data_IF_034097236181
#
_entry.id   IF_034097236181
#
_cell.length_a   1.000
_cell.length_b   1.000
_cell.length_c   1.000
_cell.angle_alpha   90.00
_cell.angle_beta   90.00
_cell.angle_gamma   90.00
#
_symmetry.space_group_name_H-M   'P 1'
#
loop_
_entity.id
_entity.type
_entity.pdbx_description
1 polymer ?
#
# COMPACT_ATOMS: atom_id res chain seq x y z
N UNK A 1 3.04 -57.17 -47.84
CA UNK A 1 2.48 -57.48 -46.68
C UNK A 1 2.80 -57.23 -45.49
N UNK A 2 4.24 -57.55 -45.37
CA UNK A 2 4.91 -56.94 -44.41
C UNK A 2 5.65 -55.75 -44.17
N UNK A 3 5.82 -54.87 -45.15
CA UNK A 3 6.52 -53.74 -45.68
C UNK A 3 5.35 -52.85 -45.18
N UNK A 4 3.97 -53.29 -45.37
CA UNK A 4 2.81 -51.96 -45.51
C UNK A 4 3.07 -52.10 -43.20
N UNK A 5 3.11 -53.01 -42.83
CA UNK A 5 2.62 -53.21 -41.23
C UNK A 5 3.71 -52.12 -40.79
N UNK A 6 5.09 -52.45 -41.09
CA UNK A 6 6.14 -51.69 -40.79
C UNK A 6 5.75 -50.10 -40.82
N UNK A 7 5.44 -49.94 -41.91
CA UNK A 7 5.09 -48.48 -42.33
C UNK A 7 4.00 -47.53 -41.12
N UNK A 8 2.68 -48.44 -41.08
CA UNK A 8 1.90 -48.36 -39.69
C UNK A 8 1.85 -48.07 -38.47
N UNK A 9 3.21 -48.86 -38.02
CA UNK A 9 3.79 -48.57 -36.99
C UNK A 9 4.48 -47.79 -36.61
N UNK A 10 5.00 -47.00 -37.43
CA UNK A 10 6.05 -45.95 -37.56
C UNK A 10 5.37 -44.33 -37.20
N UNK A 11 4.28 -44.98 -38.44
CA UNK A 11 3.31 -43.49 -38.31
C UNK A 11 2.63 -43.49 -36.55
N UNK A 12 2.15 -44.43 -35.73
CA UNK A 12 1.49 -45.03 -34.34
C UNK A 12 2.90 -44.21 -33.38
N UNK A 13 4.21 -44.16 -33.75
CA UNK A 13 4.70 -43.83 -32.93
C UNK A 13 5.06 -42.78 -32.62
N UNK A 14 4.99 -42.07 -33.86
CA UNK A 14 5.40 -40.74 -34.20
C UNK A 14 4.48 -39.44 -33.18
N UNK A 15 2.58 -40.43 -33.19
CA UNK A 15 1.52 -39.50 -32.74
C UNK A 15 1.68 -39.94 -31.57
N UNK A 16 2.57 -39.77 -30.53
CA UNK A 16 2.57 -40.56 -29.17
C UNK A 16 3.32 -38.94 -28.24
N UNK A 17 4.61 -38.65 -28.95
CA UNK A 17 5.83 -37.75 -28.78
C UNK A 17 5.21 -36.36 -28.71
N UNK A 18 4.30 -36.14 -28.90
CA UNK A 18 3.58 -34.71 -28.76
C UNK A 18 2.32 -34.19 -27.96
N UNK A 19 1.93 -35.20 -27.27
CA UNK A 19 1.06 -34.78 -26.06
C UNK A 19 1.93 -34.12 -24.88
N UNK A 20 2.67 -32.88 -24.61
CA UNK A 20 3.15 -32.38 -23.49
C UNK A 20 1.79 -32.21 -22.98
N UNK A 21 2.30 -32.50 -21.76
CA UNK A 21 1.12 -32.63 -20.25
C UNK A 21 0.56 -30.99 -20.33
N UNK A 22 -0.71 -30.43 -20.88
CA UNK A 22 -1.36 -29.57 -20.30
C UNK A 22 -1.06 -29.07 -19.08
N UNK A 23 -0.18 -28.16 -18.64
CA UNK A 23 0.36 -28.07 -17.38
C UNK A 23 -1.08 -27.35 -16.93
N UNK A 24 -1.69 -28.09 -15.77
CA UNK A 24 -2.94 -27.73 -14.73
C UNK A 24 -3.03 -25.78 -14.78
N UNK A 25 -4.16 -25.52 -15.53
CA UNK A 25 -4.16 -24.11 -15.46
C UNK A 25 -4.71 -23.85 -13.20
N UNK A 26 -3.64 -23.04 -12.94
CA UNK A 26 -4.32 -23.12 -11.15
C UNK A 26 -4.66 -21.09 -11.50
N UNK A 27 -5.98 -21.55 -10.84
CA UNK A 27 -7.10 -20.25 -10.68
C UNK A 27 -6.64 -19.72 -9.09
N UNK A 28 -6.40 -18.59 -9.00
CA UNK A 28 -6.48 -18.15 -7.27
C UNK A 28 -7.33 -16.92 -7.45
N UNK A 29 -7.62 -16.92 -6.23
CA UNK A 29 -8.13 -15.75 -5.86
C UNK A 29 -7.76 -14.15 -5.29
N UNK A 30 -8.28 -12.93 -5.73
CA UNK A 30 -7.64 -12.02 -5.43
C UNK A 30 -8.99 -10.86 -4.93
N UNK A 31 -8.83 -10.75 -3.65
CA UNK A 31 -10.01 -10.07 -2.71
C UNK A 31 -9.12 -8.09 -2.45
N UNK A 32 -10.01 -7.63 -2.66
CA UNK A 32 -10.24 -5.67 -2.62
C UNK A 32 -11.50 -5.42 -1.79
N UNK A 33 -11.31 -4.67 -0.84
CA UNK A 33 -12.25 -3.72 -0.68
C UNK A 33 -11.85 -2.76 -0.88
N UNK A 34 -11.41 -2.08 -1.96
CA UNK A 34 -11.37 -0.72 -2.57
C UNK A 34 -12.47 -1.58 -4.23
N UNK A 35 -12.97 -0.73 -4.50
CA UNK A 35 -13.40 -0.83 -5.77
C UNK A 35 -12.31 -0.88 -7.14
N UNK A 36 -12.33 -1.91 -8.17
CA UNK A 36 -11.72 -1.72 -9.77
C UNK A 36 -11.01 -0.45 -9.71
N UNK A 37 -11.30 0.68 -9.93
CA UNK A 37 -10.40 1.92 -10.43
C UNK A 37 -9.86 2.09 -9.25
N UNK A 38 -9.78 2.16 -8.29
CA UNK A 38 -9.13 2.22 -7.20
C UNK A 38 -7.57 2.44 -7.66
N UNK A 39 -6.28 2.84 -7.09
CA UNK A 39 -4.61 2.84 -7.74
C UNK A 39 -4.34 1.86 -7.35
N UNK A 40 -4.65 0.72 -5.69
CA UNK A 40 -4.18 -0.68 -5.83
C UNK A 40 -4.60 -1.65 -6.41
N UNK A 41 -6.24 -1.17 -6.30
CA UNK A 41 -7.14 -2.54 -7.30
C UNK A 41 -6.38 -2.16 -8.78
N UNK A 42 -6.06 -1.28 -9.64
CA UNK A 42 -5.81 -1.23 -10.83
C UNK A 42 -4.21 -2.22 -10.88
N UNK A 43 -2.83 -1.40 -9.68
CA UNK A 43 -1.66 -1.96 -10.22
C UNK A 43 -2.16 -3.77 -9.86
N UNK A 44 -3.07 -4.18 -9.13
CA UNK A 44 -3.30 -5.84 -8.70
C UNK A 44 -3.84 -6.73 -9.48
N UNK A 45 -4.66 -5.83 -10.59
CA UNK A 45 -5.10 -6.09 -12.09
C UNK A 45 -4.53 -6.44 -12.68
N UNK A 46 -3.31 -5.38 -12.94
CA UNK A 46 -2.47 -5.34 -14.06
C UNK A 46 -1.08 -6.50 -13.62
N UNK A 47 -1.14 -6.30 -12.23
CA UNK A 47 0.11 -7.87 -11.63
C UNK A 47 -0.84 -8.93 -12.23
N UNK A 48 -1.77 -9.15 -12.11
CA UNK A 48 -2.36 -10.47 -12.30
C UNK A 48 -2.36 -11.00 -13.94
N UNK A 49 -2.61 -9.66 -14.38
CA UNK A 49 -1.80 -9.98 -15.78
C UNK A 49 -1.04 -10.36 -16.28
N UNK A 50 0.11 -9.69 -15.79
CA UNK A 50 1.50 -9.97 -15.90
C UNK A 50 1.86 -11.41 -15.48
N UNK A 51 1.47 -11.59 -14.77
CA UNK A 51 1.76 -13.36 -14.12
C UNK A 51 1.08 -14.05 -14.99
N UNK A 52 -0.05 -14.16 -15.60
CA UNK A 52 -1.29 -14.64 -16.26
C UNK A 52 -0.24 -14.43 -17.57
N UNK A 53 -0.15 -13.46 -17.56
CA UNK A 53 0.86 -13.67 -19.45
C UNK A 53 2.38 -14.10 -19.47
N UNK A 54 3.29 -14.16 -18.17
CA UNK A 54 4.72 -14.31 -18.28
C UNK A 54 4.28 -16.32 -17.45
N UNK A 55 3.11 -16.42 -16.92
CA UNK A 55 3.28 -18.00 -16.91
C UNK A 55 2.43 -18.62 -18.10
N UNK A 56 2.55 -18.16 -19.89
CA UNK A 56 1.76 -18.63 -20.20
C UNK A 56 0.21 -18.94 -19.75
N UNK A 57 -0.71 -18.59 -19.44
CA UNK A 57 -1.74 -18.74 -19.04
C UNK A 57 -2.00 -20.12 -17.62
N UNK A 58 -1.07 -20.35 -17.26
CA UNK A 58 -0.62 -21.47 -15.96
C UNK A 58 -1.70 -21.16 -14.35
N UNK A 59 -1.01 -19.66 -14.19
CA UNK A 59 -1.72 -18.92 -13.09
C UNK A 59 -2.03 -17.91 -13.68
N UNK A 60 -3.81 -18.08 -13.08
CA UNK A 60 -4.81 -17.03 -13.27
C UNK A 60 -5.34 -16.31 -12.02
N UNK A 61 -5.94 -15.45 -12.35
CA UNK A 61 -6.45 -14.58 -10.99
C UNK A 61 -8.21 -14.43 -11.08
N UNK A 62 -8.79 -14.61 -10.61
CA UNK A 62 -10.11 -14.48 -10.18
C UNK A 62 -10.59 -13.05 -9.06
N UNK A 63 -10.40 -11.93 -9.70
CA UNK A 63 -10.98 -10.62 -8.47
C UNK A 63 -11.99 -10.94 -8.06
N UNK A 64 -12.43 -10.98 -6.80
CA UNK A 64 -13.68 -11.26 -5.84
C UNK A 64 -14.53 -10.09 -6.14
N UNK A 65 -15.67 -10.01 -6.10
CA UNK A 65 -16.48 -9.26 -6.59
C UNK A 65 -16.96 -8.12 -5.25
N UNK A 66 -16.65 -8.91 -4.32
CA UNK A 66 -16.44 -8.76 -2.97
C UNK A 66 -15.47 -8.67 -1.95
N UNK A 67 -15.00 -7.84 -1.08
CA UNK A 67 -14.11 -8.35 -0.35
C UNK A 67 -14.54 -9.58 0.95
N UNK A 68 -13.54 -10.18 0.99
CA UNK A 68 -14.06 -11.53 2.10
C UNK A 68 -14.03 -11.08 3.40
N UNK A 69 -12.84 -10.12 3.49
CA UNK A 69 -13.37 -9.39 5.14
C UNK A 69 -13.54 -7.88 5.23
N UNK A 70 -13.90 -7.29 6.44
CA UNK A 70 -13.52 -6.09 6.47
C UNK A 70 -12.39 -5.10 6.64
N UNK A 71 -11.37 -4.08 5.92
CA UNK A 71 -10.57 -3.63 6.14
C UNK A 71 -9.06 -4.05 7.12
N UNK A 72 -9.67 -3.89 8.45
CA UNK A 72 -8.46 -4.01 9.39
C UNK A 72 -8.30 -6.02 9.41
N UNK A 73 -9.43 -6.95 8.59
CA UNK A 73 -9.60 -8.32 9.37
C UNK A 73 -8.86 -8.89 7.67
N UNK A 74 -7.94 -7.85 6.77
CA UNK A 74 -7.20 -8.86 5.55
C UNK A 74 -6.47 -9.33 5.77
N UNK A 75 -5.80 -9.27 6.84
CA UNK A 75 -3.92 -9.98 7.06
C UNK A 75 -4.56 -11.60 7.63
N UNK A 76 -5.49 -11.62 8.49
CA UNK A 76 -5.85 -13.04 9.44
C UNK A 76 -6.49 -13.72 7.94
N UNK A 77 -7.64 -12.92 6.85
CA UNK A 77 -8.37 -13.46 6.29
C UNK A 77 -7.36 -14.40 4.92
N UNK A 78 -6.37 -13.33 4.81
CA UNK A 78 -5.19 -13.89 3.61
C UNK A 78 -4.32 -14.90 4.38
N UNK A 79 -4.24 -14.97 5.21
CA UNK A 79 -3.41 -15.88 6.50
C UNK A 79 -4.28 -17.40 6.01
N UNK A 80 -5.23 -17.13 6.56
CA UNK A 80 -6.32 -18.62 7.06
C UNK A 80 -7.10 -18.51 5.89
N UNK A 81 -6.40 -18.57 4.32
CA UNK A 81 -6.73 -18.67 3.34
C UNK A 81 -8.13 -18.66 2.70
N UNK A 82 -8.84 -17.29 2.88
CA UNK A 82 -10.36 -17.19 2.76
C UNK A 82 -10.37 -16.66 1.08
N UNK A 83 -8.88 -16.05 1.14
CA UNK A 83 -8.31 -15.69 -0.54
C UNK A 83 -7.05 -16.01 -0.89
N UNK A 84 -6.62 -15.72 -1.63
CA UNK A 84 -5.63 -16.13 -1.88
C UNK A 84 -4.22 -15.09 -2.02
N UNK A 85 -5.00 -13.81 -2.54
CA UNK A 85 -4.19 -12.69 -2.55
C UNK A 85 -5.04 -11.51 -2.11
N UNK A 86 -4.47 -10.69 -1.38
CA UNK A 86 -4.76 -9.52 -0.74
C UNK A 86 -3.91 -8.27 -0.69
N UNK A 87 -4.00 -7.28 -0.01
CA UNK A 87 -3.51 -6.00 0.47
C UNK A 87 -4.04 -5.35 1.71
N UNK A 88 -3.01 -4.92 2.69
CA UNK A 88 -3.80 -3.92 3.74
C UNK A 88 -2.85 -2.72 4.38
N UNK A 89 -3.58 -2.10 5.13
CA UNK A 89 -2.90 -0.69 5.58
C UNK A 89 -2.64 -1.18 7.02
N UNK A 90 -1.07 -1.08 6.97
CA UNK A 90 -0.58 -1.74 8.04
C UNK A 90 -1.40 -1.12 9.19
N UNK A 91 -1.41 -0.20 9.53
CA UNK A 91 -1.85 0.81 10.44
C UNK A 91 -3.15 0.67 11.00
N UNK A 92 -4.31 -0.40 10.48
CA UNK A 92 -5.47 -0.55 10.75
C UNK A 92 -5.11 -1.79 12.03
N UNK A 93 -4.07 -2.42 12.37
CA UNK A 93 -4.06 -3.32 13.68
C UNK A 93 -2.41 -2.97 14.52
N UNK A 94 -3.43 -1.98 14.75
CA UNK A 94 -2.42 -1.16 16.18
C UNK A 94 -1.73 -2.29 16.81
N UNK A 95 -0.03 -2.10 17.34
CA UNK A 95 0.62 -2.82 17.71
C UNK A 95 1.15 -4.25 16.97
N UNK A 96 0.73 -4.48 16.18
CA UNK A 96 0.91 -5.76 14.98
C UNK A 96 1.80 -5.22 14.10
N UNK A 97 2.20 -4.24 13.26
CA UNK A 97 3.18 -3.46 12.87
C UNK A 97 4.02 -3.00 13.09
N UNK A 98 5.07 -3.09 13.78
CA UNK A 98 5.93 -1.96 14.47
C UNK A 98 6.67 -1.30 13.43
N UNK A 99 7.66 -2.10 12.80
CA UNK A 99 8.62 -1.72 11.85
C UNK A 99 8.40 -1.16 10.89
N UNK A 100 6.95 -1.76 9.98
CA UNK A 100 6.70 -1.11 8.44
C UNK A 100 6.33 0.57 8.76
N UNK A 101 6.37 1.02 10.01
CA UNK A 101 5.99 2.56 10.45
C UNK A 101 7.78 3.58 10.18
N UNK A 102 8.22 3.15 9.55
CA UNK A 102 9.52 3.74 8.95
C UNK A 102 9.01 4.37 8.18
N UNK A 103 8.05 3.67 7.02
CA UNK A 103 8.01 4.25 5.96
C UNK A 103 6.67 5.75 6.41
N UNK A 104 6.35 5.90 7.37
CA UNK A 104 4.89 6.64 7.97
C UNK A 104 5.42 7.88 8.98
N UNK A 105 7.42 7.77 8.75
CA UNK A 105 7.63 9.75 9.59
C UNK A 105 6.78 10.66 8.30
N UNK A 106 7.20 11.69 9.07
CA UNK A 106 6.79 13.40 7.82
C UNK A 106 7.68 13.36 7.20
N UNK A 107 7.61 13.97 6.20
CA UNK A 107 8.90 14.64 5.29
C UNK A 107 9.84 13.70 4.70
N UNK A 108 9.09 12.30 4.53
CA UNK A 108 9.78 11.74 3.48
C UNK A 108 10.16 11.61 1.91
N UNK A 109 8.75 12.23 1.51
CA UNK A 109 9.15 12.00 0.13
C UNK A 109 8.13 12.99 -0.44
N UNK A 110 7.78 13.06 -1.74
CA UNK A 110 7.14 14.40 -2.72
C UNK A 110 5.91 13.28 -3.34
N UNK A 111 5.95 12.15 -3.18
CA UNK A 111 4.74 11.28 -3.73
C UNK A 111 4.83 9.88 -3.47
N UNK A 112 3.83 9.29 -4.13
CA UNK A 112 3.44 7.84 -3.33
C UNK A 112 4.74 7.03 -4.52
N UNK A 113 5.14 7.09 -5.17
CA UNK A 113 6.13 6.17 -6.48
C UNK A 113 7.49 6.49 -5.50
N UNK A 114 8.07 7.41 -5.87
CA UNK A 114 9.56 7.48 -4.78
C UNK A 114 9.11 6.73 -3.09
N UNK A 115 8.24 7.17 -2.79
CA UNK A 115 7.85 6.76 -1.45
C UNK A 115 7.82 4.90 -1.60
N UNK A 116 7.24 4.29 -2.47
CA UNK A 116 6.93 3.08 -2.19
C UNK A 116 8.42 2.34 -2.75
N UNK A 117 9.27 2.81 -3.69
CA UNK A 117 10.28 2.08 -4.42
C UNK A 117 11.50 2.05 -3.36
N UNK A 118 11.28 3.31 -2.46
CA UNK A 118 12.47 3.31 -1.51
C UNK A 118 11.93 2.61 0.34
N UNK A 119 10.52 2.58 0.33
CA UNK A 119 10.25 1.61 0.99
C UNK A 119 10.92 0.00 1.06
N UNK A 120 10.42 -0.46 -0.28
CA UNK A 120 10.49 -1.90 -0.86
C UNK A 120 11.85 -2.13 -0.38
N UNK A 121 12.69 -1.40 -1.25
CA UNK A 121 14.26 -1.32 -0.83
C UNK A 121 14.72 -1.38 0.79
N UNK A 122 14.00 -0.79 1.51
CA UNK A 122 14.64 -0.79 3.05
C UNK A 122 13.93 -1.91 3.57
N UNK A 123 12.54 -2.59 3.22
CA UNK A 123 12.03 -3.96 4.02
C UNK A 123 12.94 -4.68 3.46
N UNK A 124 13.35 -4.99 2.22
CA UNK A 124 13.97 -6.17 1.75
C UNK A 124 15.62 -6.02 2.24
N UNK A 125 15.93 -4.84 2.87
CA UNK A 125 17.48 -4.23 3.95
C UNK A 125 17.57 -5.38 5.28
N UNK A 126 16.54 -4.33 5.37
CA UNK A 126 16.60 -4.26 7.08
C UNK A 126 15.28 -5.18 8.25
N UNK A 127 13.64 -4.94 7.20
CA UNK A 127 12.67 -5.70 8.04
C UNK A 127 12.03 -6.50 7.57
N UNK A 128 12.56 -7.60 6.70
CA UNK A 128 11.83 -8.82 5.82
C UNK A 128 12.41 -9.88 6.97
N UNK A 129 13.67 -9.53 7.41
CA UNK A 129 14.10 -10.78 8.49
C UNK A 129 13.65 -10.61 9.63
N UNK A 130 12.65 -9.98 10.24
CA UNK A 130 12.37 -9.58 11.28
C UNK A 130 11.22 -10.22 11.69
N UNK A 131 10.76 -10.74 9.88
CA UNK A 131 9.06 -11.45 10.12
C UNK A 131 8.09 -10.99 10.76
N UNK A 132 7.97 -9.51 10.12
CA UNK A 132 6.26 -8.88 11.04
C UNK A 132 5.10 -9.41 10.12
N UNK A 133 5.36 -9.73 9.14
CA UNK A 133 4.18 -10.35 8.26
C UNK A 133 4.01 -11.92 8.50
N UNK A 134 4.50 -12.77 9.14
CA UNK A 134 4.82 -14.06 9.73
C UNK A 134 3.08 -14.51 9.12
N UNK A 135 2.96 -15.59 8.41
CA UNK A 135 2.16 -16.37 8.16
C UNK A 135 1.79 -16.32 6.96
N UNK A 136 1.70 -14.98 5.65
CA UNK A 136 1.86 -15.01 4.83
C UNK A 136 2.95 -14.56 4.35
N UNK A 137 2.91 -14.79 2.76
CA UNK A 137 4.04 -14.42 1.93
C UNK A 137 3.62 -12.80 1.06
N UNK A 138 4.49 -12.05 1.90
CA UNK A 138 4.93 -10.42 0.98
C UNK A 138 4.94 -10.40 -0.19
N UNK A 139 4.59 -9.73 -1.28
CA UNK A 139 4.78 -9.30 -2.38
C UNK A 139 5.33 -8.33 -3.01
N UNK A 140 4.56 -7.75 -1.79
CA UNK A 140 5.59 -6.14 -2.19
C UNK A 140 4.92 -5.47 -0.95
N UNK A 141 5.99 -4.21 -0.66
CA UNK A 141 5.28 -3.44 0.69
C UNK A 141 5.58 -1.95 -0.30
N UNK A 142 4.66 -0.78 -0.24
CA UNK A 142 4.37 0.23 -0.61
C UNK A 142 4.11 1.40 0.76
N UNK A 143 4.17 2.70 -0.32
CA UNK A 143 3.10 3.66 0.40
C UNK A 143 3.05 4.85 0.12
N UNK A 144 1.75 5.38 1.02
CA UNK A 144 1.30 6.58 -0.23
C UNK A 144 2.25 7.68 -0.33
N UNK A 145 1.82 9.14 -1.16
CA UNK A 145 2.33 10.54 -1.13
C UNK A 145 2.55 11.11 0.49
N UNK A 146 2.61 12.37 0.08
CA UNK A 146 2.75 13.28 1.29
C UNK A 146 1.24 13.34 1.51
N UNK A 147 0.76 13.01 3.23
CA UNK A 147 -0.31 13.22 3.97
C UNK A 147 -0.13 14.43 4.03
N UNK A 148 -1.81 14.72 3.84
CA UNK A 148 -2.30 16.18 4.54
C UNK A 148 -3.29 16.23 5.23
N UNK A 149 -3.87 17.44 5.72
CA UNK A 149 -4.60 17.60 6.59
C UNK A 149 -5.42 17.91 5.62
N UNK A 150 -7.28 17.59 5.56
CA UNK A 150 -8.00 17.50 4.77
C UNK A 150 -9.69 18.16 5.70
N UNK A 151 -10.08 19.59 5.44
CA UNK A 151 -11.19 19.70 6.47
C UNK A 151 -12.32 20.39 6.46
N UNK A 152 -13.99 19.51 6.89
CA UNK A 152 -14.91 19.77 6.30
C UNK A 152 -15.83 21.27 6.68
N UNK A 153 -15.01 22.11 7.51
CA UNK A 153 -15.23 23.47 7.67
C UNK A 153 -14.09 24.84 7.66
N UNK A 154 -13.16 24.24 9.06
CA UNK A 154 -12.75 25.21 9.97
C UNK A 154 -10.75 24.96 9.06
N UNK A 155 -10.36 25.99 8.27
CA UNK A 155 -9.12 26.33 8.01
C UNK A 155 -8.10 26.05 8.68
N UNK A 156 -7.06 25.57 8.78
CA UNK A 156 -5.84 25.01 9.25
C UNK A 156 -4.89 25.94 8.74
N UNK A 157 -4.63 27.04 9.72
CA UNK A 157 -3.32 27.85 9.34
C UNK A 157 -1.85 28.02 10.15
N UNK A 158 -2.56 27.35 11.43
CA UNK A 158 -0.95 27.51 11.98
C UNK A 158 -0.91 25.77 13.63
N UNK A 159 -0.05 25.56 13.71
CA UNK A 159 -0.24 24.25 14.04
C UNK A 159 -0.97 24.45 15.47
N UNK A 160 -1.12 25.36 15.94
CA UNK A 160 -2.19 25.18 17.34
C UNK A 160 -3.43 25.19 16.97
N UNK A 161 -4.04 25.73 15.55
CA UNK A 161 -5.16 25.44 14.83
C UNK A 161 -5.75 23.90 14.99
N UNK A 162 -5.11 23.26 15.04
CA UNK A 162 -5.09 21.19 15.03
C UNK A 162 -5.52 20.91 16.33
N UNK A 163 -4.91 22.07 17.36
CA UNK A 163 -5.44 21.28 19.14
C UNK A 163 -7.20 21.34 19.30
N UNK A 164 -7.30 20.17 20.11
CA UNK A 164 -8.72 19.44 19.61
C UNK A 164 -9.49 19.08 18.67
N UNK A 165 -8.95 19.03 17.78
CA UNK A 165 -9.95 18.96 16.15
C UNK A 165 -9.96 17.50 16.45
N UNK A 166 -11.53 16.83 15.72
CA UNK A 166 -11.25 15.53 15.97
C UNK A 166 -11.22 15.38 14.17
N UNK A 167 -10.48 14.83 13.89
CA UNK A 167 -9.58 14.22 12.89
C UNK A 167 -9.58 12.50 12.62
N UNK A 168 -10.21 12.08 11.82
CA UNK A 168 -9.90 10.84 10.97
C UNK A 168 -8.49 10.34 10.86
N UNK A 169 -8.06 9.54 11.41
CA UNK A 169 -6.92 8.73 11.39
C UNK A 169 -6.71 7.40 10.88
N UNK A 170 -5.60 6.84 10.29
CA UNK A 170 -5.46 5.54 9.54
C UNK A 170 -4.57 4.26 10.70
N UNK A 171 -4.45 5.35 11.60
CA UNK A 171 -3.31 4.80 12.59
C UNK A 171 -1.81 4.72 12.23
N UNK A 172 -0.71 4.01 12.79
CA UNK A 172 0.34 4.22 13.01
C UNK A 172 1.22 5.10 13.53
N UNK A 173 1.97 5.70 13.03
CA UNK A 173 2.96 6.63 13.11
C UNK A 173 1.93 8.07 13.48
N UNK A 174 1.25 8.33 12.43
CA UNK A 174 0.16 9.34 12.43
C UNK A 174 -0.30 9.29 14.17
N UNK A 175 -0.79 8.25 14.58
CA UNK A 175 -1.56 8.20 15.88
C UNK A 175 -0.61 8.58 16.70
N UNK A 176 0.99 8.77 16.82
CA UNK A 176 1.53 9.19 18.03
C UNK A 176 1.93 10.95 17.84
N UNK A 177 2.03 11.31 16.25
CA UNK A 177 1.82 12.63 16.21
C UNK A 177 0.84 13.39 16.60
N UNK A 178 -0.53 12.51 16.08
CA UNK A 178 -1.83 13.60 16.56
C UNK A 178 -1.89 13.76 18.10
N UNK A 179 -1.17 12.67 18.95
CA UNK A 179 -1.43 12.62 20.13
C UNK A 179 -0.70 14.41 20.77
N UNK A 180 0.96 14.36 20.41
CA UNK A 180 1.32 15.22 20.52
C UNK A 180 1.34 16.56 19.95
N UNK A 181 -0.24 17.10 19.22
CA UNK A 181 -0.73 18.02 18.38
C UNK A 181 -1.69 18.32 18.81
N UNK A 182 -2.09 17.45 20.15
CA UNK A 182 -3.65 17.44 21.17
C UNK A 182 -4.50 17.59 19.95
N UNK A 183 -4.32 16.36 18.71
CA UNK A 183 -5.68 16.62 18.35
C UNK A 183 -6.52 15.21 18.48
N UNK A 184 -8.32 15.17 18.54
CA UNK A 184 -8.93 14.83 18.97
C UNK A 184 -8.99 13.71 18.30
N UNK A 185 -8.25 11.62 18.21
CA UNK A 185 -7.86 10.94 17.08
C UNK A 185 -9.58 10.18 17.10
N UNK A 186 -10.07 10.08 15.57
CA UNK A 186 -11.09 9.33 14.99
C UNK A 186 -10.05 8.14 14.59
N UNK A 187 -10.13 7.16 14.79
CA UNK A 187 -9.21 5.79 14.69
C UNK A 187 -10.08 5.26 13.44
N UNK A 188 -10.57 4.61 12.41
CA UNK A 188 -11.38 4.52 11.49
C UNK A 188 -10.49 4.13 9.94
N UNK A 189 -11.04 3.21 9.56
CA UNK A 189 -10.91 2.55 8.46
C UNK A 189 -11.30 4.03 6.87
N UNK A 190 -10.44 3.84 6.19
CA UNK A 190 -10.40 5.04 4.89
C UNK A 190 -12.09 4.43 4.66
N UNK A 191 -12.69 3.62 4.12
CA UNK A 191 -14.15 3.03 3.63
C UNK A 191 -15.03 3.67 4.53
N UNK A 192 -14.74 4.12 5.84
CA UNK A 192 -15.71 5.05 6.69
C UNK A 192 -15.64 6.52 6.50
N UNK A 193 -15.20 6.72 5.81
CA UNK A 193 -14.59 8.39 5.82
C UNK A 193 -15.80 9.26 5.03
N UNK A 194 -16.64 9.21 4.38
CA UNK A 194 -17.52 9.64 3.29
C UNK A 194 -18.45 9.86 4.76
N UNK A 195 -19.00 9.07 5.36
CA UNK A 195 -19.83 9.12 6.16
C UNK A 195 -19.58 9.99 7.52
N UNK A 196 -18.07 9.76 8.40
CA UNK A 196 -17.56 10.28 9.27
C UNK A 196 -17.93 11.74 8.95
N UNK A 197 -17.02 12.20 7.38
CA UNK A 197 -16.53 13.55 7.59
C UNK A 197 -18.47 14.33 7.40
N UNK A 198 -19.03 13.58 6.35
CA UNK A 198 -20.30 14.07 5.92
C UNK A 198 -21.18 14.49 6.89
N UNK A 199 -21.30 13.59 8.20
CA UNK A 199 -22.28 13.85 9.35
C UNK A 199 -21.59 14.77 10.21
N UNK A 200 -20.64 14.90 10.35
CA UNK A 200 -19.59 15.70 11.34
C UNK A 200 -19.45 15.27 12.68
N UNK A 201 -19.11 13.78 12.65
CA UNK A 201 -18.34 12.96 13.71
C UNK A 201 -16.85 13.18 13.75
N UNK A 202 -16.37 13.52 12.36
CA UNK A 202 -15.25 14.16 12.47
C UNK A 202 -14.99 15.12 11.81
N UNK A 203 -14.11 16.03 12.21
CA UNK A 203 -13.98 17.95 11.75
C UNK A 203 -13.09 17.71 10.27
N UNK A 204 -12.38 16.46 9.74
CA UNK A 204 -11.58 16.40 8.83
C UNK A 204 -11.11 14.63 9.07
N UNK A 205 -10.02 14.90 8.27
CA UNK A 205 -9.28 13.72 7.98
C UNK A 205 -7.74 14.03 8.12
N UNK A 206 -6.67 13.29 8.39
CA UNK A 206 -5.18 12.72 7.79
C UNK A 206 -5.53 11.88 6.93
N UNK A 207 -5.09 12.55 5.69
CA UNK A 207 -5.16 11.38 4.57
C UNK A 207 -4.12 12.15 3.35
N UNK A 208 -3.96 10.64 2.57
CA UNK A 208 -3.15 11.49 0.83
C UNK A 208 -4.81 11.99 0.01
N UNK A 209 -4.18 12.72 -0.86
CA UNK A 209 -5.22 13.83 -1.54
C UNK A 209 -6.05 12.48 -2.38
N UNK A 210 -5.43 11.22 -2.67
CA UNK A 210 -6.88 10.04 -3.57
C UNK A 210 -7.73 9.98 -3.07
N UNK A 211 -8.02 9.94 -1.66
CA UNK A 211 -8.70 9.56 -1.09
C UNK A 211 -10.33 10.14 -1.30
N UNK A 212 -9.76 11.76 -1.64
CA UNK A 212 -11.14 12.52 -2.25
C UNK A 212 -11.85 11.96 -3.12
N UNK A 213 -11.11 11.56 -4.35
CA UNK A 213 -11.69 10.89 -5.36
C UNK A 213 -12.02 9.67 -5.29
N UNK A 214 -11.59 8.59 -4.47
CA UNK A 214 -11.48 7.12 -3.94
C UNK A 214 -13.40 6.53 -2.88
N UNK A 215 -13.36 8.08 -2.39
CA UNK A 215 -14.33 8.03 -1.31
C UNK A 215 -15.50 9.19 -1.49
N UNK A 216 -15.71 9.88 -2.69
CA UNK A 216 -16.54 11.11 -2.97
C UNK A 216 -16.51 12.42 -2.17
N UNK A 217 -14.91 12.49 -1.66
CA UNK A 217 -15.30 13.56 -0.56
C UNK A 217 -14.85 14.65 -1.07
N UNK A 218 -14.88 14.88 -2.73
CA UNK A 218 -14.96 16.08 -3.71
C UNK A 218 -15.84 17.24 -2.39
N UNK A 219 -17.31 17.22 -2.67
CA UNK A 219 -18.11 17.76 -2.25
C UNK A 219 -17.72 18.26 -0.69
N UNK A 220 -17.53 17.42 -0.09
CA UNK A 220 -17.46 17.31 1.76
C UNK A 220 -16.04 18.30 2.10
N UNK A 221 -14.87 17.92 1.36
CA UNK A 221 -13.65 18.61 1.66
C UNK A 221 -14.26 20.06 1.20
N UNK A 222 -13.85 21.12 2.05
CA UNK A 222 -13.64 22.69 2.11
C UNK A 222 -12.23 23.17 2.29
N UNK A 223 -11.21 22.64 2.96
CA UNK A 223 -10.03 23.28 2.85
C UNK A 223 -8.90 21.83 2.72
N UNK A 224 -8.00 22.16 2.23
CA UNK A 224 -6.56 21.18 1.99
C UNK A 224 -5.45 22.10 2.50
N UNK A 225 -4.88 21.18 3.49
CA UNK A 225 -3.97 21.85 4.22
C UNK A 225 -2.37 21.23 3.63
N UNK A 226 -1.93 21.51 2.51
CA UNK A 226 -0.44 20.68 2.69
C UNK A 226 0.72 21.55 3.11
N UNK A 227 1.12 20.12 3.35
CA UNK A 227 2.10 20.26 4.72
C UNK A 227 3.35 19.86 3.30
N UNK A 228 4.99 20.97 3.39
CA UNK A 228 5.87 20.43 2.42
C UNK A 228 6.15 19.20 2.61
N UNK A 229 6.75 18.23 2.29
CA UNK A 229 6.91 16.88 2.40
C UNK A 229 6.35 15.96 3.08
N UNK A 230 4.86 16.39 3.46
CA UNK A 230 3.62 15.41 4.17
C UNK A 230 3.93 15.09 5.46
N UNK A 231 2.89 15.97 6.19
CA UNK A 231 2.52 15.65 7.73
C UNK A 231 2.63 14.01 8.20
N UNK A 232 2.82 12.75 7.60
CA UNK A 232 3.01 11.74 7.43
C UNK A 232 3.14 11.14 6.16
N UNK A 233 3.41 9.79 6.06
CA UNK A 233 2.76 8.71 5.21
C UNK A 233 1.84 7.35 5.75
N UNK A 234 1.19 6.62 4.73
CA UNK A 234 1.05 4.89 5.36
C UNK A 234 1.79 4.26 4.63
N UNK A 235 2.35 2.85 5.59
CA UNK A 235 2.46 2.02 5.16
C UNK A 235 1.55 0.72 4.66
N UNK A 236 1.76 0.36 4.03
CA UNK A 236 1.23 -0.77 3.29
C UNK A 236 1.49 -1.94 2.76
N UNK A 237 0.73 -3.58 2.59
CA UNK A 237 1.74 -4.73 2.33
C UNK A 237 0.69 -5.28 1.18
N UNK A 238 1.02 -5.95 0.28
CA UNK A 238 0.53 -6.89 -0.29
C UNK A 238 1.00 -8.13 -0.48
N UNK A 239 0.09 -8.88 -0.22
CA UNK A 239 0.68 -10.64 0.41
C UNK A 239 -0.75 -11.70 -0.06
N UNK A 240 0.30 -12.49 -0.15
CA UNK A 240 -0.51 -13.98 -0.57
C UNK A 240 -0.54 -15.09 0.33
N UNK A 241 -1.21 -15.72 0.66
CA UNK A 241 -1.61 -17.25 1.23
C UNK A 241 -0.20 -18.12 1.33
N UNK A 242 0.86 -18.43 2.21
CA UNK A 242 1.54 -19.36 1.72
C UNK A 242 1.21 -20.76 0.96
N UNK A 243 0.18 -21.34 1.43
CA UNK A 243 -0.50 -23.08 0.86
C UNK A 243 -0.78 -22.39 -0.52
N UNK A 244 -1.43 -21.30 -0.73
CA UNK A 244 -1.23 -21.15 -2.34
C UNK A 244 -0.40 -21.03 -3.56
N UNK A 245 0.84 -20.15 -2.66
CA UNK A 245 1.99 -20.12 -3.01
C UNK A 245 2.82 -21.22 -3.28
N UNK A 246 2.55 -22.01 -2.31
CA UNK A 246 3.14 -23.32 -2.30
C UNK A 246 2.83 -24.25 -2.94
N UNK A 247 1.75 -24.04 -3.49
CA UNK A 247 0.99 -25.32 -4.61
C UNK A 247 1.44 -25.47 -5.73
N UNK A 248 2.18 -23.76 -6.11
CA UNK A 248 2.87 -23.57 -7.22
C UNK A 248 3.84 -24.25 -7.97
N UNK A 249 4.01 -24.53 -9.22
CA UNK A 249 5.06 -25.56 -9.46
C UNK A 249 6.07 -24.42 -9.28
N UNK A 250 7.53 -24.73 -9.38
CA UNK A 250 8.69 -23.85 -8.95
C UNK A 250 8.83 -22.82 -10.10
N UNK A 251 8.27 -23.37 -11.45
CA UNK A 251 8.52 -22.13 -12.50
C UNK A 251 7.36 -21.04 -12.28
N UNK A 252 6.33 -21.30 -11.55
CA UNK A 252 5.35 -20.56 -11.61
C UNK A 252 5.24 -19.42 -10.34
N UNK A 253 6.09 -20.14 -9.72
CA UNK A 253 6.57 -19.48 -8.06
C UNK A 253 7.80 -18.49 -8.81
N UNK A 254 8.32 -18.78 -9.19
CA UNK A 254 9.55 -18.05 -9.71
C UNK A 254 8.63 -16.53 -10.83
N UNK A 255 7.56 -17.06 -11.58
CA UNK A 255 7.00 -16.08 -12.18
C UNK A 255 6.11 -14.88 -11.43
N UNK A 256 5.53 -15.23 -10.14
CA UNK A 256 5.02 -14.28 -8.89
C UNK A 256 5.89 -13.60 -8.77
N UNK A 257 7.72 -14.36 -8.23
CA UNK A 257 8.71 -13.70 -7.68
C UNK A 257 9.18 -12.24 -8.14
N UNK A 258 9.43 -12.85 -9.56
CA UNK A 258 9.89 -11.82 -10.66
C UNK A 258 8.84 -10.92 -10.81
N UNK A 259 7.45 -10.88 -10.59
CA UNK A 259 6.45 -9.59 -10.62
C UNK A 259 6.05 -8.63 -9.54
N UNK A 260 6.57 -9.46 -8.31
CA UNK A 260 6.40 -8.83 -7.17
C UNK A 260 7.41 -7.66 -6.87
N UNK A 261 7.84 -7.34 -5.30
CA UNK A 261 9.14 -6.76 -4.88
C UNK A 261 8.71 -5.06 -5.56
N UNK A 262 9.69 -4.88 -6.36
CA UNK A 262 9.81 -3.37 -6.36
C UNK A 262 9.11 -3.11 -7.68
N UNK A 263 8.96 -3.71 -8.97
CA UNK A 263 8.13 -4.23 -10.02
C UNK A 263 6.72 -3.95 -9.67
N UNK A 264 6.58 -4.52 -8.21
CA UNK A 264 4.82 -4.46 -7.99
C UNK A 264 4.64 -2.97 -6.83
N UNK A 265 5.71 -2.36 -6.13
CA UNK A 265 5.80 -1.77 -5.20
C UNK A 265 5.91 -0.08 -6.08
N UNK A 266 6.50 -0.42 -7.09
CA UNK A 266 6.55 1.10 -8.16
C UNK A 266 5.27 1.07 -8.93
N UNK A 267 4.51 0.03 -9.52
CA UNK A 267 3.16 -0.25 -10.20
C UNK A 267 2.34 0.65 -9.87
N UNK A 268 1.74 0.06 -8.50
CA UNK A 268 1.18 1.10 -6.62
C UNK A 268 1.51 2.40 -6.91
N UNK A 269 2.44 2.51 -6.08
CA UNK A 269 2.83 3.64 -6.25
C UNK A 269 2.85 4.76 -7.48
N UNK A 270 2.93 4.26 -8.61
CA UNK A 270 2.63 5.10 -9.90
C UNK A 270 1.00 5.63 -9.85
N UNK A 271 0.47 4.54 -9.76
CA UNK A 271 -1.26 4.71 -9.70
C UNK A 271 -1.64 5.65 -8.46
N UNK A 272 -0.96 5.76 -7.70
CA UNK A 272 -1.38 6.04 -6.66
C UNK A 272 -0.96 7.78 -6.24
N UNK A 273 0.17 8.13 -7.23
CA UNK A 273 0.52 9.63 -7.15
C UNK A 273 -0.33 10.18 -8.49
N UNK A 274 -0.66 9.09 -9.39
CA UNK A 274 -1.87 9.78 -10.43
C UNK A 274 -2.87 10.01 -9.77
N UNK A 275 -3.44 9.76 -8.88
CA UNK A 275 -4.88 9.54 -8.15
C UNK A 275 -4.84 10.39 -7.19
N UNK A 276 -3.58 10.42 -6.46
CA UNK A 276 -2.83 12.18 -5.69
C UNK A 276 -3.69 13.33 -6.27
N UNK A 277 -2.95 13.48 -7.57
CA UNK A 277 -3.36 14.66 -8.70
C UNK A 277 -4.62 14.76 -8.89
N UNK A 278 -5.56 13.47 -9.06
CA UNK A 278 -6.68 13.65 -9.62
C UNK A 278 -7.41 14.37 -8.60
N UNK A 279 -7.68 13.67 -7.19
CA UNK A 279 -7.75 14.29 -5.86
C UNK A 279 -7.51 15.63 -5.53
N UNK A 280 -6.43 16.25 -5.95
CA UNK A 280 -6.06 17.84 -5.80
C UNK A 280 -6.97 18.58 -6.96
N UNK A 281 -6.95 18.25 -8.28
CA UNK A 281 -7.86 18.57 -9.19
C UNK A 281 -9.32 18.44 -8.86
N UNK A 282 -9.89 17.20 -8.12
CA UNK A 282 -11.23 17.84 -8.05
C UNK A 282 -11.57 18.25 -6.67
N UNK A 283 -10.80 18.63 -5.89
CA UNK A 283 -11.05 19.43 -4.83
C UNK A 283 -10.92 20.94 -5.21
N UNK A 284 -9.88 21.67 -6.49
CA UNK A 284 -10.02 22.67 -7.05
C UNK A 284 -11.22 23.25 -7.29
N UNK A 285 -11.78 22.05 -8.35
CA UNK A 285 -13.34 22.33 -8.88
C UNK A 285 -14.29 22.19 -8.27
N UNK A 286 -14.34 21.55 -7.20
CA UNK A 286 -15.60 22.26 -5.92
C UNK A 286 -15.20 23.99 -5.25
N UNK A 287 -14.32 23.98 -5.39
CA UNK A 287 -13.71 25.61 -4.26
C UNK A 287 -13.29 24.96 -3.35
N UNK A 288 -12.50 23.92 -2.79
CA UNK A 288 -11.86 24.00 -1.86
C UNK A 288 -11.03 24.64 -2.05
N UNK A 289 -10.60 26.04 -0.60
CA UNK A 289 -9.21 26.58 -0.06
C UNK A 289 -8.11 26.00 0.07
N UNK A 290 -7.30 26.23 -0.68
CA UNK A 290 -5.44 25.38 -0.79
C UNK A 290 -5.02 26.34 0.14
N UNK A 291 -4.31 25.48 1.09
CA UNK A 291 -3.54 26.50 2.01
C UNK A 291 -2.04 25.50 1.83
N UNK A 292 -0.75 26.33 2.01
CA UNK A 292 0.44 25.48 2.39
C UNK A 292 0.48 26.00 3.46
N UNK A 293 1.13 25.23 4.44
CA UNK A 293 1.74 25.27 5.59
C UNK A 293 3.04 25.59 5.63
N UNK A 294 3.16 26.89 6.79
CA UNK A 294 4.03 27.80 6.31
C UNK A 294 5.52 27.39 7.41
N UNK A 295 6.63 27.86 7.41
CA UNK A 295 8.26 27.20 8.22
C UNK A 295 7.74 27.18 9.61
N UNK A 296 6.75 27.94 10.31
CA UNK A 296 6.43 27.89 11.36
C UNK A 296 5.59 26.69 11.45
N UNK A 297 4.58 26.48 10.74
CA UNK A 297 4.21 24.83 10.66
C UNK A 297 4.67 23.77 10.63
N UNK A 298 5.91 23.82 9.67
CA UNK A 298 7.31 22.46 9.45
C UNK A 298 7.68 22.38 10.84
N UNK A 299 7.92 23.96 11.20
CA UNK A 299 9.17 23.39 12.19
C UNK A 299 8.06 23.04 13.82
N UNK A 300 7.06 23.32 13.76
CA UNK A 300 6.00 22.92 15.10
C UNK A 300 5.91 21.33 14.63
N UNK A 301 6.00 20.60 13.53
CA UNK A 301 5.71 18.98 13.23
C UNK A 301 7.21 18.68 13.32
N UNK A 302 8.29 19.35 12.94
CA UNK A 302 9.82 19.10 13.24
C UNK A 302 10.17 18.68 14.50
N UNK A 303 9.72 20.00 15.35
CA UNK A 303 9.87 19.75 17.04
C UNK A 303 9.63 18.42 17.87
N UNK A 304 8.38 17.70 16.97
CA UNK A 304 7.83 16.12 17.50
C UNK A 304 8.88 15.13 17.10
N UNK A 305 9.73 15.22 15.75
CA UNK A 305 10.21 14.34 15.14
C UNK A 305 11.03 13.44 16.14
N UNK A 306 11.95 14.02 16.92
CA UNK A 306 12.59 13.49 17.80
C UNK A 306 12.52 12.39 18.62
N UNK A 307 11.31 12.77 19.29
CA UNK A 307 10.29 11.94 20.40
C UNK A 307 9.87 10.69 19.76
N UNK A 308 9.51 11.10 18.46
CA UNK A 308 9.23 9.59 17.57
C UNK A 308 9.92 8.93 16.91
N UNK A 309 10.59 9.21 16.31
CA UNK A 309 11.99 8.56 16.56
C UNK A 309 12.90 7.26 17.29
N UNK A 310 13.21 8.10 18.27
CA UNK A 310 13.66 7.56 19.15
C UNK A 310 12.83 6.56 20.24
N UNK A 311 11.61 6.86 20.22
CA UNK A 311 10.70 5.90 20.19
C UNK A 311 10.44 4.65 19.73
N UNK A 312 10.66 5.22 18.63
CA UNK A 312 10.22 3.69 17.25
C UNK A 312 11.69 3.18 16.77
N UNK A 313 12.77 3.96 17.14
CA UNK A 313 13.83 3.02 17.48
C UNK A 313 13.90 1.86 18.43
N UNK A 314 13.47 2.68 19.91
CA UNK A 314 13.34 1.53 20.71
C UNK A 314 12.81 0.50 20.09
N UNK A 315 11.21 0.42 19.76
CA UNK A 315 10.49 -0.75 19.28
C UNK A 315 11.31 -1.41 18.48
N UNK A 316 12.36 -0.99 17.26
CA UNK A 316 13.15 -1.49 16.28
C UNK A 316 14.14 -2.68 16.77
N UNK A 317 14.89 -1.61 17.95
CA UNK A 317 15.58 -2.74 18.54
C UNK A 317 15.25 -4.11 19.31
N UNK A 318 14.07 -3.75 19.85
CA UNK A 318 13.53 -4.78 20.05
C UNK A 318 13.15 -5.90 19.13
N UNK A 319 12.74 -5.73 17.99
CA UNK A 319 13.00 -6.84 17.04
C UNK A 319 14.30 -7.08 16.38
N UNK A 320 14.91 -6.70 16.97
CA UNK A 320 16.49 -6.68 16.47
C UNK A 320 16.52 -6.16 15.19
N UNK A 321 15.87 -5.17 15.13
CA UNK A 321 16.80 -3.91 13.56
C UNK A 321 17.16 -2.96 14.05
N UNK A 322 17.94 -2.25 13.72
CA UNK A 322 18.63 -0.96 13.75
C UNK A 322 18.06 -0.03 12.94
N UNK A 323 16.70 0.67 13.70
CA UNK A 323 15.94 1.76 13.52
C UNK A 323 16.63 3.25 12.85
N UNK A 324 17.66 3.91 13.49
CA UNK A 324 18.67 4.53 13.01
C UNK A 324 18.68 4.66 11.41
N UNK A 325 19.58 3.35 11.36
CA UNK A 325 20.05 3.57 10.15
C UNK A 325 18.96 3.17 9.03
N UNK A 326 17.86 2.03 9.41
CA UNK A 326 16.72 1.95 8.44
C UNK A 326 16.26 3.22 7.75
N UNK A 327 15.76 4.55 8.88
CA UNK A 327 15.64 5.62 8.66
C UNK A 327 16.45 6.58 7.90
N UNK A 328 17.60 6.46 8.55
CA UNK A 328 18.85 7.57 7.81
C UNK A 328 18.82 6.67 6.20
N UNK A 329 18.74 5.33 6.05
CA UNK A 329 19.13 5.00 4.22
C UNK A 329 17.50 5.26 3.52
N UNK A 330 16.35 5.23 4.64
CA UNK A 330 15.42 5.32 3.60
C UNK A 330 15.07 6.74 3.28
N UNK A 331 15.50 7.60 3.78
CA UNK A 331 15.74 9.22 3.35
C UNK A 331 16.48 8.86 2.49
N UNK A 332 17.70 8.31 2.33
CA UNK A 332 18.75 8.41 1.36
C UNK A 332 18.36 7.97 0.03
N UNK A 333 17.50 6.66 0.30
CA UNK A 333 17.07 6.59 -1.26
C UNK A 333 15.43 6.87 -1.45
N UNK A 334 14.72 7.62 -1.12
CA UNK A 334 13.97 8.56 -1.53
C UNK A 334 14.88 9.43 -1.88
N UNK A 335 15.90 10.33 -1.75
CA UNK A 335 15.98 11.44 -2.51
C UNK A 335 17.08 10.49 -3.95
N UNK A 336 17.54 9.40 -3.58
CA UNK A 336 18.39 9.04 -4.66
C UNK A 336 17.09 8.68 -6.28
N UNK A 337 15.91 7.72 -5.71
CA UNK A 337 14.81 7.35 -6.55
C UNK A 337 14.55 8.79 -6.93
N UNK A 338 14.42 10.14 -6.21
CA UNK A 338 13.39 11.25 -6.92
C UNK A 338 14.36 12.10 -7.58
N UNK A 339 15.67 12.11 -7.47
CA UNK A 339 16.71 12.21 -8.95
C UNK A 339 16.40 11.30 -9.90
N UNK A 340 15.60 10.38 -10.36
CA UNK A 340 15.57 9.24 -11.74
C UNK A 340 13.86 9.36 -11.82
N UNK A 341 13.08 9.39 -10.91
CA UNK A 341 11.96 9.83 -11.73
C UNK A 341 11.22 11.27 -11.26
N UNK A 342 11.26 11.46 -12.62
CA UNK A 342 11.06 13.07 -12.92
C UNK A 342 9.39 13.05 -13.14
#
# INVERSE_FOLDING_TARGET
MRTLRILIAALAAAGIAAAAPAAAQTTMTLSSWLPPGHAVSKALIDWAKDVETASNGRVKFNLLAKAVTSPPGTFDAIRDGLADVSWTVDGYTPGRFLLTRVAEFPFLGENAEINSIAYQRIHERYLAKAEEHKGVKVLAVFAHGPGSILTTRKAIRTIADLKGMKLRIGGGIITDLANELDITIVLRPATEMYEMLSSGIADGALSSTEAVTAFKLEKVIKNYIRVPGGIYSTSFAIFMNPAAYNKLSAQDRAVIDANSGEKLSQAVGKYWTQSDANGIAAMKANGAEFIVGDQAFVDGIQSKLKKLEDAWYAEAKAKGVDGAQALRELRAEVKKVSATIK
#
